data_IF_516820739241
#
_entry.id   IF_516820739241
#
_cell.length_a   1.000
_cell.length_b   1.000
_cell.length_c   1.000
_cell.angle_alpha   90.00
_cell.angle_beta   90.00
_cell.angle_gamma   90.00
#
_symmetry.space_group_name_H-M   'P 1'
#
loop_
_entity.id
_entity.type
_entity.pdbx_description
1 polymer ?
#
# COMPACT_ATOMS: atom_id res chain seq x y z
N UNK A 1 -17.23 10.39 11.40
CA UNK A 1 -16.65 9.19 11.70
C UNK A 1 -16.86 7.65 11.07
N UNK A 2 -18.01 6.91 11.23
CA UNK A 2 -18.66 6.14 10.85
C UNK A 2 -19.09 6.20 9.18
N UNK A 3 -19.93 6.73 8.48
CA UNK A 3 -19.69 7.23 7.71
C UNK A 3 -18.74 7.36 6.53
N UNK A 4 -17.44 8.20 6.96
CA UNK A 4 -16.35 8.20 6.85
C UNK A 4 -15.68 7.10 6.46
N UNK A 5 -15.42 5.98 7.65
CA UNK A 5 -15.03 4.76 6.95
C UNK A 5 -15.91 3.87 6.09
N UNK A 6 -17.20 4.08 6.21
CA UNK A 6 -17.92 3.47 4.95
C UNK A 6 -17.63 3.82 4.02
N UNK A 7 -17.33 5.40 3.80
CA UNK A 7 -17.19 5.74 2.17
C UNK A 7 -15.57 4.82 1.54
N UNK A 8 -14.39 5.09 3.02
CA UNK A 8 -13.07 4.66 2.69
C UNK A 8 -13.18 3.41 2.19
N UNK A 9 -13.86 2.41 3.22
CA UNK A 9 -14.00 1.03 2.83
C UNK A 9 -14.68 0.63 1.61
N UNK A 10 -15.85 1.08 0.80
CA UNK A 10 -16.16 1.29 -0.45
C UNK A 10 -15.30 1.78 -1.10
N UNK A 11 -14.55 2.70 -1.07
CA UNK A 11 -13.49 3.03 -2.17
C UNK A 11 -12.60 1.93 -2.64
N UNK A 12 -12.19 1.28 -1.64
CA UNK A 12 -11.21 0.52 -1.10
C UNK A 12 -11.79 -0.86 -2.38
N UNK A 13 -13.00 -1.19 -1.82
CA UNK A 13 -13.83 -2.36 -2.41
C UNK A 13 -14.00 -2.35 -3.75
N UNK A 14 -14.82 -1.20 -4.36
CA UNK A 14 -14.14 -0.70 -5.90
C UNK A 14 -13.40 -0.95 -6.46
N UNK A 15 -12.06 -0.88 -5.77
CA UNK A 15 -10.67 -0.64 -6.83
C UNK A 15 -10.69 -1.80 -7.01
N UNK A 16 -10.56 -2.78 -5.65
CA UNK A 16 -10.54 -4.61 -5.84
C UNK A 16 -11.07 -5.36 -6.44
N UNK A 17 -12.37 -4.66 -6.54
CA UNK A 17 -13.64 -5.31 -7.94
C UNK A 17 -13.45 -5.93 -8.92
N UNK A 18 -12.84 -4.48 -9.19
CA UNK A 18 -12.01 -4.66 -10.51
C UNK A 18 -10.56 -5.11 -11.01
N UNK A 19 -9.69 -5.13 -9.99
CA UNK A 19 -8.24 -5.91 -10.09
C UNK A 19 -8.72 -7.29 -9.91
N UNK A 20 -9.72 -8.32 -10.49
CA UNK A 20 -10.13 -9.28 -10.44
C UNK A 20 -8.91 -10.84 -11.38
N UNK A 21 -7.80 -9.96 -11.18
CA UNK A 21 -6.45 -10.36 -11.80
C UNK A 21 -6.00 -11.29 -11.10
N UNK A 22 -5.90 -12.55 -11.04
CA UNK A 22 -5.22 -13.37 -9.73
C UNK A 22 -3.24 -13.32 -10.20
N UNK A 23 -2.89 -12.95 -10.95
CA UNK A 23 -2.05 -12.57 -11.92
C UNK A 23 -1.10 -11.35 -10.82
N UNK A 24 -1.38 -10.73 -10.45
CA UNK A 24 -1.01 -9.58 -10.24
C UNK A 24 -0.95 -9.76 -8.64
N UNK A 25 -0.97 -10.44 -7.82
CA UNK A 25 -0.99 -11.16 -6.55
C UNK A 25 -0.29 -12.04 -6.28
N UNK A 26 0.90 -12.95 -7.46
CA UNK A 26 1.79 -13.65 -6.74
C UNK A 26 2.99 -12.96 -6.85
N UNK A 27 3.31 -12.09 -6.85
CA UNK A 27 4.72 -11.38 -7.02
C UNK A 27 4.92 -11.54 -5.36
N UNK A 28 6.64 -12.46 -5.23
CA UNK A 28 6.85 -12.16 -4.08
C UNK A 28 7.04 -10.97 -3.93
N UNK A 29 6.94 -10.20 -2.53
CA UNK A 29 7.63 -9.20 -1.90
C UNK A 29 9.36 -9.44 -1.85
N UNK A 30 9.53 -8.08 -2.52
CA UNK A 30 11.27 -7.58 -2.32
C UNK A 30 11.72 -7.89 -1.00
N UNK A 31 12.59 -8.89 -0.94
CA UNK A 31 13.28 -9.76 0.13
C UNK A 31 13.80 -8.16 1.30
N UNK A 32 14.27 -7.29 0.46
CA UNK A 32 14.18 -6.16 1.43
C UNK A 32 13.24 -5.20 2.26
N UNK A 33 12.13 -5.96 1.82
CA UNK A 33 10.76 -5.80 2.73
C UNK A 33 10.68 -6.55 3.83
N UNK A 34 11.08 -7.72 3.86
CA UNK A 34 10.84 -8.36 4.71
C UNK A 34 12.23 -9.12 5.28
N UNK A 35 12.90 -8.78 5.44
CA UNK A 35 14.30 -8.59 6.46
C UNK A 35 14.97 -7.95 6.93
N UNK A 36 14.68 -7.83 8.33
CA UNK A 36 15.40 -7.28 9.76
C UNK A 36 16.56 -8.37 10.24
N UNK A 37 17.71 -7.23 10.55
CA UNK A 37 18.52 -7.68 11.00
C UNK A 37 18.49 -8.78 12.17
N UNK A 38 17.20 -8.69 13.14
CA UNK A 38 16.89 -9.46 14.22
C UNK A 38 15.70 -10.05 14.28
N UNK A 39 15.46 -11.24 14.74
CA UNK A 39 14.95 -12.40 14.65
C UNK A 39 13.08 -11.37 15.50
N UNK A 40 12.07 -11.83 14.89
CA UNK A 40 10.67 -11.36 15.10
C UNK A 40 9.85 -12.40 15.47
N UNK A 41 9.12 -12.46 16.15
CA UNK A 41 7.54 -13.63 16.36
C UNK A 41 6.91 -13.14 16.00
N UNK A 42 6.52 -12.14 16.07
CA UNK A 42 4.99 -11.67 15.15
C UNK A 42 5.10 -10.02 15.06
N UNK A 43 4.30 -10.26 14.36
CA UNK A 43 3.52 -8.67 13.14
C UNK A 43 2.65 -8.19 13.49
N UNK A 44 1.98 -6.88 12.55
CA UNK A 44 1.05 -6.42 12.46
C UNK A 44 1.41 -5.45 11.06
N UNK A 45 0.74 -6.16 10.32
CA UNK A 45 0.56 -5.21 8.87
C UNK A 45 -0.44 -4.48 8.71
N UNK A 46 -0.75 -3.02 8.48
CA UNK A 46 -1.79 -2.09 8.56
C UNK A 46 -1.77 -1.84 7.40
N UNK A 47 -2.98 -2.09 6.72
CA UNK A 47 -3.45 -1.84 5.20
C UNK A 47 -2.72 -3.15 4.80
N UNK A 48 -3.01 -4.13 4.62
CA UNK A 48 -2.02 -5.08 4.51
C UNK A 48 -2.49 -5.47 3.00
N UNK A 49 -3.66 -5.00 2.12
CA UNK A 49 -4.20 -5.46 1.16
C UNK A 49 -4.52 -7.05 1.21
N UNK A 50 -4.01 -7.56 0.41
CA UNK A 50 -3.86 -8.91 -0.94
C UNK A 50 -3.31 -9.93 0.44
N UNK A 51 -2.33 -9.73 0.87
CA UNK A 51 -1.69 -9.92 2.53
C UNK A 51 -0.44 -10.20 2.05
N UNK A 52 0.41 -10.04 0.98
CA UNK A 52 1.98 -10.55 0.54
C UNK A 52 2.71 -10.27 1.24
N UNK A 53 2.76 -9.12 2.11
CA UNK A 53 3.88 -9.33 3.30
C UNK A 53 3.49 -10.41 4.50
N UNK A 54 2.35 -10.27 4.83
CA UNK A 54 1.73 -11.45 6.17
C UNK A 54 1.90 -13.08 5.41
N UNK A 55 1.96 -13.06 4.23
CA UNK A 55 2.10 -14.62 3.87
C UNK A 55 3.74 -14.84 3.90
N UNK A 56 4.33 -12.95 2.89
CA UNK A 56 6.26 -13.62 3.36
C UNK A 56 6.95 -13.99 4.69
N UNK A 57 6.15 -12.78 5.74
CA UNK A 57 6.70 -13.06 6.99
C UNK A 57 5.80 -14.49 7.38
N UNK A 58 4.71 -14.88 7.23
CA UNK A 58 4.17 -16.25 7.66
C UNK A 58 5.54 -17.32 6.89
N UNK A 59 5.65 -17.37 5.93
CA UNK A 59 6.72 -17.78 5.29
C UNK A 59 8.39 -18.34 6.34
N UNK A 60 8.24 -17.43 6.76
CA UNK A 60 9.73 -17.28 7.96
C UNK A 60 8.59 -17.64 9.26
N UNK A 61 7.63 -18.35 9.44
CA UNK A 61 7.05 -18.82 10.51
C UNK A 61 6.52 -17.41 11.75
N UNK A 62 6.70 -16.59 11.31
CA UNK A 62 6.47 -15.83 11.94
C UNK A 62 5.28 -15.58 11.86
N UNK A 63 4.51 -15.29 13.52
CA UNK A 63 3.06 -15.15 13.48
C UNK A 63 2.21 -13.63 12.82
N UNK A 64 2.00 -13.60 11.44
CA UNK A 64 1.34 -12.38 11.06
C UNK A 64 -0.08 -11.81 10.66
N UNK A 65 -0.13 -10.83 11.01
CA UNK A 65 -1.14 -10.58 11.29
C UNK A 65 -1.31 -9.31 10.75
N UNK A 66 -2.66 -9.15 9.69
CA UNK A 66 -3.20 -8.45 8.58
C UNK A 66 -4.31 -7.56 9.10
N UNK A 67 -4.60 -6.35 8.81
CA UNK A 67 -5.16 -5.76 9.04
C UNK A 67 -5.84 -4.32 8.04
N UNK A 68 -6.87 -4.31 7.53
CA UNK A 68 -7.41 -3.68 6.20
C UNK A 68 -8.63 -3.45 6.34
N UNK A 69 -8.99 -2.36 5.80
CA UNK A 69 -10.30 -1.43 6.39
C UNK A 69 -11.37 -2.08 5.13
N UNK A 70 -11.06 -2.92 4.01
CA UNK A 70 -11.70 -3.61 3.36
C UNK A 70 -12.32 -5.01 3.13
N UNK A 71 -13.12 -5.14 3.71
CA UNK A 71 -13.98 -6.55 3.89
C UNK A 71 -13.50 -7.56 2.37
N UNK A 72 -13.92 -7.05 1.37
CA UNK A 72 -13.24 -7.45 0.27
C UNK A 72 -12.21 -8.16 0.10
N UNK A 73 -11.28 -6.94 0.33
CA UNK A 73 -9.41 -7.27 0.74
C UNK A 73 -8.99 -8.30 1.30
N UNK A 74 -9.57 -8.75 2.64
CA UNK A 74 -9.21 -9.22 3.93
C UNK A 74 -10.00 -10.70 3.17
N UNK A 75 -10.86 -10.91 2.54
CA UNK A 75 -11.44 -12.39 1.99
C UNK A 75 -10.59 -12.05 0.91
N UNK A 76 -10.31 -12.15 -0.19
CA UNK A 76 -9.17 -12.17 -0.93
C UNK A 76 -7.98 -12.66 -0.50
N UNK A 77 -7.66 -11.95 0.81
CA UNK A 77 -6.06 -12.35 1.34
C UNK A 77 -6.25 -13.85 2.25
N UNK A 78 -7.05 -14.06 3.03
CA UNK A 78 -7.92 -15.20 3.34
C UNK A 78 -8.25 -16.40 2.41
N UNK A 79 -8.64 -16.15 1.36
CA UNK A 79 -8.76 -17.03 0.00
C UNK A 79 -7.53 -17.32 -0.24
N UNK A 80 -6.71 -16.62 -0.32
CA UNK A 80 -5.68 -16.77 -0.99
C UNK A 80 -4.33 -16.96 0.07
N UNK A 81 -4.75 -17.45 1.43
CA UNK A 81 -3.85 -17.79 2.34
C UNK A 81 -3.24 -19.47 1.80
N UNK A 82 -2.26 -19.96 1.56
CA UNK A 82 -1.80 -21.54 1.25
C UNK A 82 -1.78 -22.17 2.27
N UNK A 83 -2.95 -23.12 2.37
CA UNK A 83 -3.01 -23.60 3.83
C UNK A 83 -1.76 -24.31 5.01
N UNK A 84 -0.51 -24.35 4.32
CA UNK A 84 0.90 -24.59 5.32
C UNK A 84 1.51 -23.17 6.37
N UNK A 85 0.72 -21.77 5.87
CA UNK A 85 0.38 -20.70 6.00
C UNK A 85 -0.47 -20.27 7.02
N UNK A 86 -1.79 -20.71 7.13
CA UNK A 86 -2.87 -20.28 7.47
C UNK A 86 -2.56 -20.55 9.29
N UNK A 87 -1.57 -21.45 9.82
CA UNK A 87 -1.65 -21.26 11.27
C UNK A 87 -0.81 -19.80 11.64
N UNK A 88 -0.18 -19.30 11.05
CA UNK A 88 0.99 -18.12 10.86
C UNK A 88 0.06 -17.10 10.46
N UNK A 89 -1.34 -16.83 10.10
CA UNK A 89 -1.90 -15.67 9.47
C UNK A 89 -3.12 -15.25 10.13
N UNK A 90 -2.82 -14.17 10.63
CA UNK A 90 -4.77 -13.85 11.11
C UNK A 90 -5.04 -12.18 10.88
N UNK A 91 -5.98 -12.21 10.41
CA UNK A 91 -6.95 -11.22 9.53
C UNK A 91 -8.05 -10.72 10.10
N UNK A 92 -7.73 -8.92 10.17
CA UNK A 92 -8.61 -8.27 10.90
C UNK A 92 -9.47 -7.09 9.67
N UNK A 93 -10.65 -6.88 9.58
CA UNK A 93 -11.24 -5.45 9.52
C UNK A 93 -11.64 -4.66 10.10
N UNK A 94 -11.10 -3.59 9.89
CA UNK A 94 -11.03 -2.01 10.85
C UNK A 94 -10.27 -1.17 10.30
N UNK A 95 -11.21 0.34 10.65
CA UNK A 95 -10.32 1.32 9.90
C UNK A 95 -9.36 1.70 10.53
N UNK A 96 -8.21 2.30 10.19
CA UNK A 96 -6.38 2.42 11.03
C UNK A 96 -6.95 3.83 11.57
N UNK A 97 -7.54 4.63 11.34
CA UNK A 97 -8.19 5.51 12.08
C UNK A 97 -8.87 6.00 13.66
N UNK A 98 -10.08 5.02 12.97
CA UNK A 98 -10.98 5.06 14.52
C UNK A 98 -10.35 3.67 15.59
N UNK A 99 -9.44 2.88 14.95
CA UNK A 99 -9.28 1.55 15.79
C UNK A 99 -8.41 2.06 16.85
N UNK A 100 -9.44 1.22 18.05
CA UNK A 100 -8.94 1.33 19.43
C UNK A 100 -8.24 -0.03 19.70
N UNK A 101 -7.00 0.21 19.59
CA UNK A 101 -5.83 -0.84 20.36
C UNK A 101 -5.90 -1.67 21.65
N UNK A 102 -6.55 -1.40 22.63
CA UNK A 102 -6.90 -1.56 23.77
C UNK A 102 -8.47 -2.54 23.58
N UNK A 103 -9.00 -2.61 22.89
CA UNK A 103 -10.45 -3.15 22.41
C UNK A 103 -9.84 -4.53 22.14
N UNK A 104 -8.54 -4.18 21.27
CA UNK A 104 -8.00 -5.53 20.58
C UNK A 104 -7.05 -6.30 21.60
N UNK A 105 -6.40 -5.78 22.25
CA UNK A 105 -5.25 -5.97 23.81
C UNK A 105 -4.10 -5.76 22.96
N UNK A 106 -4.18 -5.19 21.83
CA UNK A 106 -2.67 -5.08 20.82
C UNK A 106 -1.49 -3.70 21.03
N UNK A 107 -1.88 -3.61 22.82
CA UNK A 107 -0.57 -2.25 23.27
C UNK A 107 0.49 -3.51 23.32
N UNK A 108 1.77 -2.71 22.43
CA UNK A 108 2.69 -3.47 22.80
C UNK A 108 2.66 -5.05 22.35
N UNK A 109 2.22 -5.42 21.45
CA UNK A 109 1.36 -6.62 21.67
C UNK A 109 2.70 -7.32 20.29
N UNK A 110 2.94 -6.34 19.14
CA UNK A 110 3.85 -7.02 18.21
C UNK A 110 5.64 -6.42 18.12
N UNK A 111 6.12 -7.51 17.99
CA UNK A 111 7.84 -7.06 18.09
C UNK A 111 8.16 -6.34 16.24
N UNK A 112 6.68 -5.97 15.57
CA UNK A 112 7.09 -5.46 14.48
C UNK A 112 5.87 -5.15 13.87
N UNK A 113 5.75 -3.55 13.91
CA UNK A 113 4.58 -2.92 13.15
C UNK A 113 4.75 -2.63 12.06
N UNK A 114 4.02 -2.70 11.06
CA UNK A 114 4.52 -2.98 9.03
C UNK A 114 3.51 -1.52 8.35
N UNK A 115 3.72 -1.47 7.45
CA UNK A 115 2.70 -0.79 6.81
C UNK A 115 3.79 -0.30 5.44
N UNK A 116 3.08 -0.89 4.18
CA UNK A 116 3.63 -0.70 3.28
C UNK A 116 2.64 0.27 2.28
N UNK A 117 2.39 1.76 1.80
CA UNK A 117 1.82 2.12 1.42
C UNK A 117 -0.30 2.40 2.09
N UNK A 118 0.25 2.34 3.58
CA UNK A 118 -1.21 2.26 3.97
C UNK A 118 -1.67 3.22 4.37
N UNK A 119 -2.13 3.62 5.35
CA UNK A 119 -3.25 4.76 6.18
C UNK A 119 -1.73 5.72 6.01
N UNK A 120 -2.64 7.31 6.06
CA UNK A 120 -1.90 8.19 6.60
C UNK A 120 -1.35 8.53 8.27
N UNK A 121 -0.04 7.87 8.57
CA UNK A 121 0.73 8.04 9.66
C UNK A 121 1.58 9.63 10.10
N UNK A 122 1.11 10.23 9.04
CA UNK A 122 1.82 11.27 9.23
C UNK A 122 1.15 12.20 10.45
N UNK A 123 -0.36 11.85 10.88
CA UNK A 123 -0.73 12.82 11.89
C UNK A 123 -0.46 12.08 13.46
N UNK A 124 -0.23 12.98 14.10
CA UNK A 124 0.12 12.69 15.47
C UNK A 124 -0.36 11.61 16.22
N UNK A 125 -1.49 11.57 16.70
CA UNK A 125 -2.34 10.65 16.93
C UNK A 125 -2.05 8.95 15.71
N UNK A 126 -1.91 9.02 15.00
CA UNK A 126 -1.62 8.05 13.79
C UNK A 126 -0.19 7.24 14.37
N UNK A 127 0.68 8.37 14.95
CA UNK A 127 2.01 7.81 15.12
C UNK A 127 2.09 7.70 16.39
N UNK A 128 1.51 8.41 17.60
CA UNK A 128 1.27 7.31 18.48
C UNK A 128 1.16 6.36 19.19
N UNK A 129 -0.39 6.08 18.07
CA UNK A 129 -0.98 4.77 17.97
C UNK A 129 0.27 3.71 17.07
N UNK A 130 1.06 4.19 16.47
CA UNK A 130 2.12 3.27 16.42
C UNK A 130 2.84 2.68 16.93
N UNK A 131 3.54 3.81 17.94
CA UNK A 131 4.63 3.06 18.94
C UNK A 131 3.70 2.45 19.98
N UNK A 132 2.35 2.61 20.20
CA UNK A 132 1.50 2.18 21.38
C UNK A 132 1.37 0.64 21.20
N UNK A 133 1.60 0.45 19.44
CA UNK A 133 1.24 -1.58 19.07
C UNK A 133 2.45 -2.03 18.88
N UNK A 134 3.64 -1.04 19.10
CA UNK A 134 4.70 -2.01 18.53
C UNK A 134 5.62 -1.93 20.01
N UNK A 135 6.27 -3.57 20.43
CA UNK A 135 7.42 -3.29 21.73
C UNK A 135 9.08 -3.51 20.87
N UNK A 136 8.96 -3.67 19.64
CA UNK A 136 10.43 -3.26 19.15
C UNK A 136 10.44 -2.66 17.92
N UNK A 137 10.11 -2.96 16.83
CA UNK A 137 10.28 -2.23 15.76
C UNK A 137 8.79 -1.66 14.91
N UNK A 138 9.20 -0.33 14.23
CA UNK A 138 7.87 -0.11 13.43
C UNK A 138 8.68 0.07 11.84
N UNK A 139 8.37 -0.31 10.96
CA UNK A 139 8.96 0.14 9.62
C UNK A 139 7.49 0.56 9.02
N UNK A 140 7.50 1.33 7.89
CA UNK A 140 6.64 2.23 6.74
C UNK A 140 7.55 1.90 5.90
N UNK A 141 6.84 1.99 4.74
CA UNK A 141 7.22 2.12 3.19
C UNK A 141 6.62 2.84 2.69
N UNK A 142 6.68 4.31 2.52
CA UNK A 142 6.60 5.41 1.96
C UNK A 142 6.61 5.72 0.37
N UNK A 143 5.56 6.28 -0.14
CA UNK A 143 5.90 6.25 -1.90
C UNK A 143 6.38 7.53 -1.58
N UNK A 144 7.47 8.26 -2.52
CA UNK A 144 8.15 9.39 -2.41
C UNK A 144 7.87 10.26 -3.86
N UNK A 145 8.21 9.62 -5.08
CA UNK A 145 7.76 9.74 -6.26
C UNK A 145 7.83 8.60 -7.43
N UNK A 146 7.32 9.19 -8.26
CA UNK A 146 6.89 8.18 -9.17
C UNK A 146 6.15 8.62 -10.87
N UNK A 147 6.86 7.35 -11.97
CA UNK A 147 6.51 8.28 -13.43
C UNK A 147 5.75 7.07 -14.27
N UNK A 148 5.02 7.02 -15.22
CA UNK A 148 4.16 6.00 -15.99
C UNK A 148 4.51 6.69 -17.25
N UNK A 149 5.12 6.15 -18.41
CA UNK A 149 5.89 6.77 -19.50
C UNK A 149 4.09 7.33 -20.23
N UNK A 150 3.11 6.35 -20.41
CA UNK A 150 2.22 6.71 -21.49
C UNK A 150 1.13 7.80 -20.37
N UNK A 151 1.11 7.55 -19.08
CA UNK A 151 0.42 8.99 -18.31
C UNK A 151 0.85 10.17 -18.21
N UNK A 152 2.58 10.30 -18.34
CA UNK A 152 3.52 11.58 -18.63
C UNK A 152 3.22 11.88 -20.30
N UNK A 153 2.89 11.22 -21.53
CA UNK A 153 2.49 10.93 -22.62
C UNK A 153 1.26 11.73 -22.93
N UNK A 154 0.38 11.08 -22.22
CA UNK A 154 -1.37 12.02 -21.77
C UNK A 154 -1.28 13.40 -21.26
N UNK A 155 -0.38 13.58 -20.21
CA UNK A 155 -0.24 15.13 -19.55
C UNK A 155 0.19 15.69 -20.58
N UNK A 156 0.85 16.02 -21.38
CA UNK A 156 1.63 16.39 -22.12
C UNK A 156 0.80 17.07 -23.59
N UNK A 157 0.55 15.57 -23.96
CA UNK A 157 -0.36 16.17 -25.08
C UNK A 157 -2.04 16.69 -24.86
N UNK A 158 -2.66 15.84 -23.64
CA UNK A 158 -4.15 16.57 -23.46
C UNK A 158 -3.60 17.54 -22.33
N UNK A 159 -2.95 18.22 -22.01
CA UNK A 159 -3.08 19.50 -20.46
C UNK A 159 -3.41 18.75 -19.45
N UNK A 160 -3.74 17.16 -18.77
CA UNK A 160 -4.21 16.84 -18.12
C UNK A 160 -3.25 17.69 -16.83
N UNK A 161 -3.94 18.03 -15.50
CA UNK A 161 -3.13 18.23 -14.73
C UNK A 161 -3.27 17.30 -13.09
N UNK A 162 -2.37 16.65 -12.80
CA UNK A 162 -2.59 15.90 -11.76
C UNK A 162 -2.08 16.06 -10.20
N UNK A 163 -3.11 15.97 -9.88
CA UNK A 163 -2.35 16.05 -8.26
C UNK A 163 -1.07 15.34 -7.46
N UNK A 164 0.14 15.45 -7.96
CA UNK A 164 1.12 14.28 -7.74
C UNK A 164 0.61 13.98 -6.37
N UNK A 165 1.27 12.48 -5.71
CA UNK A 165 0.91 11.70 -4.53
C UNK A 165 2.15 12.93 -3.63
N UNK A 166 2.05 13.72 -2.64
CA UNK A 166 2.53 14.46 -2.33
C UNK A 166 3.72 13.87 -0.94
N UNK A 167 5.29 14.07 -1.26
CA UNK A 167 6.36 13.54 -0.38
C UNK A 167 6.30 14.28 0.60
N UNK A 168 5.14 14.53 1.06
CA UNK A 168 4.54 15.78 2.55
C UNK A 168 4.62 14.51 3.64
N UNK A 169 4.22 13.08 4.02
CA UNK A 169 4.14 12.40 4.56
C UNK A 169 5.42 11.73 5.43
N UNK A 170 6.44 11.45 4.13
CA UNK A 170 7.52 10.94 4.56
C UNK A 170 8.73 12.35 5.43
N UNK A 171 8.07 13.63 4.97
CA UNK A 171 9.04 14.95 5.85
C UNK A 171 7.79 14.70 6.93
N UNK A 172 6.98 14.55 6.97
CA UNK A 172 5.83 14.36 8.22
C UNK A 172 6.85 13.50 9.55
N UNK A 173 6.39 12.29 9.01
CA UNK A 173 7.03 11.27 9.22
C UNK A 173 8.58 11.69 9.93
N UNK A 174 9.31 12.13 9.47
CA UNK A 174 11.18 12.12 9.28
C UNK A 174 10.77 13.28 10.91
N UNK A 175 10.05 14.22 10.72
CA UNK A 175 9.99 15.25 11.68
C UNK A 175 9.39 14.67 12.97
N UNK A 176 8.73 14.17 13.01
CA UNK A 176 7.97 13.53 14.34
C UNK A 176 8.63 12.54 15.10
N UNK A 177 9.70 11.48 14.15
CA UNK A 177 11.06 10.86 14.84
C UNK A 177 12.32 11.42 15.22
N UNK A 178 12.42 12.68 14.77
CA UNK A 178 12.98 13.24 14.87
C UNK A 178 13.04 14.07 16.47
N UNK A 179 11.95 14.80 16.76
CA UNK A 179 10.92 14.88 17.92
C UNK A 179 10.50 13.98 18.97
N UNK A 180 10.42 12.98 18.78
CA UNK A 180 10.78 11.71 19.78
C UNK A 180 11.94 11.55 19.94
N UNK A 181 13.01 11.83 19.28
CA UNK A 181 14.52 11.23 19.81
C UNK A 181 14.83 9.77 19.26
N UNK A 182 14.11 9.41 18.09
CA UNK A 182 13.99 8.12 17.42
C UNK A 182 15.46 8.15 16.52
N UNK A 183 16.47 7.25 16.49
CA UNK A 183 17.26 7.76 15.32
C UNK A 183 16.82 6.10 14.58
N UNK A 184 16.09 6.56 13.14
CA UNK A 184 15.50 5.99 11.76
C UNK A 184 16.46 5.25 11.50
N UNK A 185 16.38 4.07 10.89
CA UNK A 185 17.07 3.42 9.40
C UNK A 185 16.22 3.83 8.27
N UNK A 186 16.79 4.73 7.41
CA UNK A 186 15.97 5.24 6.16
C UNK A 186 17.11 4.46 4.99
N UNK A 187 15.90 3.48 4.23
CA UNK A 187 16.77 2.54 2.52
C UNK A 187 15.72 3.23 2.14
N UNK A 188 16.07 4.25 0.68
CA UNK A 188 15.40 4.80 -0.56
C UNK A 188 14.96 2.92 -1.71
N UNK A 189 14.64 2.60 -2.15
CA UNK A 189 14.51 1.57 -2.98
C UNK A 189 13.00 1.89 -4.37
N UNK A 190 14.11 1.63 -5.61
CA UNK A 190 13.36 2.02 -6.42
C UNK A 190 13.25 0.80 -7.26
N UNK A 191 12.04 1.09 -7.87
CA UNK A 191 11.72 -0.13 -8.81
C UNK A 191 11.35 0.69 -10.06
N UNK A 192 11.86 0.06 -11.18
CA UNK A 192 11.12 0.19 -12.47
C UNK A 192 10.36 -1.36 -13.12
N UNK A 193 9.25 -1.77 -13.92
CA UNK A 193 8.68 -2.16 -14.37
C UNK A 193 7.63 -1.80 -15.76
N UNK A 194 7.70 -3.27 -16.67
CA UNK A 194 7.56 -2.56 -17.73
C UNK A 194 5.65 -3.24 -17.86
N UNK A 195 5.09 -2.78 -18.18
CA UNK A 195 3.50 -3.00 -17.68
C UNK A 195 3.12 -3.08 -19.44
N UNK A 196 2.03 -4.04 -19.93
CA UNK A 196 1.37 -4.11 -21.57
C UNK A 196 -0.38 -3.85 -20.65
N UNK A 197 -1.32 -3.56 -20.99
CA UNK A 197 -2.29 -3.48 -20.83
C UNK A 197 -3.08 -2.99 -21.73
N UNK A 198 -4.18 -3.63 -21.46
CA UNK A 198 -5.50 -3.22 -23.11
C UNK A 198 -5.75 -1.47 -23.06
N UNK A 199 -6.06 -1.03 -23.94
CA UNK A 199 -7.10 -0.05 -24.03
C UNK A 199 -7.97 -0.02 -22.67
N UNK A 200 -8.74 -0.77 -22.68
CA UNK A 200 -9.77 -0.83 -21.41
C UNK A 200 -9.76 -0.96 -20.48
N UNK A 201 -8.54 -1.61 -19.90
CA UNK A 201 -7.89 -1.82 -18.65
C UNK A 201 -7.05 -0.11 -18.16
N UNK A 202 -6.39 0.64 -19.43
CA UNK A 202 -6.22 1.82 -19.31
C UNK A 202 -6.95 2.89 -18.76
N UNK A 203 -8.04 2.26 -19.52
CA UNK A 203 -9.21 3.43 -19.27
C UNK A 203 -9.70 3.68 -17.74
N UNK A 204 -10.02 2.30 -17.67
CA UNK A 204 -10.06 1.87 -16.05
C UNK A 204 -9.58 2.41 -14.78
N UNK A 205 -8.27 2.35 -15.55
CA UNK A 205 -7.06 3.09 -14.38
C UNK A 205 -7.19 4.28 -14.24
N UNK A 206 -7.28 4.91 -15.58
CA UNK A 206 -7.41 6.66 -15.79
C UNK A 206 -9.06 7.15 -14.78
N UNK A 207 -9.87 6.48 -14.86
CA UNK A 207 -11.12 7.15 -14.17
C UNK A 207 -10.84 6.67 -13.38
N UNK A 208 -10.36 5.77 -12.40
CA UNK A 208 -10.13 5.61 -11.05
C UNK A 208 -9.05 6.61 -10.51
N UNK A 209 -8.44 7.13 -11.16
CA UNK A 209 -6.59 7.82 -10.67
C UNK A 209 -7.07 9.08 -10.99
N UNK A 210 -8.14 9.36 -11.97
CA UNK A 210 -8.18 11.19 -12.50
C UNK A 210 -9.47 11.35 -12.10
N UNK A 211 -9.86 12.21 -10.72
CA UNK A 211 -11.30 13.12 -10.30
C UNK A 211 -11.49 13.88 -11.00
N UNK A 212 -10.51 14.19 -12.46
CA UNK A 212 -10.74 15.77 -12.78
C UNK A 212 -11.67 15.93 -14.09
N UNK A 213 -11.80 16.91 -14.15
CA UNK A 213 -12.55 16.86 -15.80
C UNK A 213 -11.96 16.99 -17.22
N UNK A 214 -11.12 15.93 -17.24
CA UNK A 214 -10.36 15.31 -18.55
C UNK A 214 -11.58 14.48 -19.27
N UNK A 215 -11.41 15.19 -20.22
CA UNK A 215 -11.96 14.69 -21.95
C UNK A 215 -12.05 13.05 -22.10
N UNK A 216 -13.02 12.30 -21.23
CA UNK A 216 -12.89 10.74 -21.70
C UNK A 216 -12.90 10.32 -22.99
N UNK A 217 -13.66 11.09 -23.93
CA UNK A 217 -13.30 10.93 -25.42
C UNK A 217 -11.79 11.13 -26.27
N UNK A 218 -11.29 12.37 -25.62
CA UNK A 218 -9.84 12.14 -25.57
C UNK A 218 -9.13 11.40 -25.32
N UNK A 219 -9.20 11.42 -24.03
CA UNK A 219 -8.03 9.63 -23.62
C UNK A 219 -8.18 8.65 -24.47
N UNK A 220 -9.27 8.27 -24.83
CA UNK A 220 -9.84 7.12 -25.38
C UNK A 220 -9.53 6.91 -26.79
N UNK A 221 -9.57 8.09 -27.45
CA UNK A 221 -9.24 8.62 -28.46
C UNK A 221 -7.33 8.49 -28.63
N UNK A 222 -6.91 9.38 -27.56
CA UNK A 222 -4.98 9.07 -28.03
C UNK A 222 -4.52 7.59 -27.19
N UNK A 223 -5.44 7.02 -26.40
CA UNK A 223 -4.76 5.70 -26.14
C UNK A 223 -5.27 4.55 -27.38
N UNK A 224 -6.29 4.77 -27.78
CA UNK A 224 -6.32 3.65 -29.49
C UNK A 224 -5.66 4.52 -30.17
N UNK A 225 -4.73 5.87 -30.34
CA UNK A 225 -3.96 5.92 -31.39
C UNK A 225 -2.57 5.55 -31.21
N UNK A 226 -2.42 5.01 -29.98
CA UNK A 226 -0.83 4.18 -29.19
C UNK A 226 -1.23 3.35 -28.87
N UNK A 227 -2.12 2.70 -29.40
CA UNK A 227 -2.22 1.15 -29.37
C UNK A 227 -2.38 0.47 -30.69
N UNK A 228 -1.07 -0.67 -29.92
CA UNK A 228 -0.54 -1.75 -31.15
C UNK A 228 -1.19 -3.18 -30.42
N UNK A 229 -2.00 -3.50 -31.42
CA UNK A 229 -3.57 -4.93 -31.33
C UNK A 229 -4.24 -4.53 -30.27
N UNK A 230 -4.21 -3.64 -29.76
CA UNK A 230 -5.04 -3.24 -28.36
C UNK A 230 -4.46 -3.18 -27.49
N UNK A 231 -3.12 -3.18 -27.54
CA UNK A 231 -2.28 -3.09 -25.96
C UNK A 231 -1.89 -1.87 -26.31
N UNK A 232 -1.17 -1.24 -24.81
CA UNK A 232 -0.41 -0.08 -24.69
C UNK A 232 0.58 -1.00 -23.43
N UNK A 233 1.85 -0.46 -24.20
CA UNK A 233 3.28 -1.01 -23.21
C UNK A 233 3.38 0.34 -22.85
N UNK A 234 3.73 0.23 -20.97
CA UNK A 234 4.30 1.87 -20.62
C UNK A 234 5.48 0.70 -19.61
N UNK A 235 6.19 2.29 -19.61
CA UNK A 235 7.23 2.18 -18.24
C UNK A 235 6.99 2.66 -16.61
N UNK A 236 6.92 2.07 -15.69
CA UNK A 236 6.42 2.58 -14.63
C UNK A 236 7.71 2.79 -14.06
N UNK A 237 8.08 4.35 -13.30
CA UNK A 237 8.97 3.91 -12.37
C UNK A 237 8.33 4.09 -10.99
N UNK A 238 8.53 3.74 -9.94
CA UNK A 238 8.69 4.46 -8.40
C UNK A 238 9.90 4.42 -7.50
N UNK A 239 9.58 5.49 -6.71
CA UNK A 239 10.71 5.72 -5.27
C UNK A 239 10.16 5.56 -4.53
N UNK A 240 10.72 4.81 -3.18
CA UNK A 240 9.70 4.59 -1.71
C UNK A 240 10.89 5.26 -0.75
N UNK A 241 10.36 5.11 -0.18
CA UNK A 241 11.62 5.82 1.30
C UNK A 241 11.08 4.07 2.41
N UNK A 242 11.61 2.88 2.77
CA UNK A 242 11.71 2.51 4.03
C UNK A 242 11.82 2.88 5.10
N UNK A 243 11.32 3.24 5.91
CA UNK A 243 12.27 3.71 6.89
C UNK A 243 11.61 2.69 8.52
N UNK A 244 12.95 2.57 9.09
CA UNK A 244 12.84 0.92 10.29
C UNK A 244 13.08 2.02 11.94
N UNK A 245 12.59 1.87 12.49
CA UNK A 245 12.72 2.48 13.72
C UNK A 245 12.55 1.75 15.00
N UNK A 246 13.13 1.78 15.91
CA UNK A 246 13.07 0.60 17.30
C UNK A 246 12.25 1.81 17.92
N UNK A 247 11.01 1.62 18.86
CA UNK A 247 10.73 1.96 20.04
C UNK A 247 11.04 1.38 21.39
#
# INVERSE_FOLDING_TARGET
MKKESEQKAALWDKRYKKQNTVELYNQTPDERLVTLPYPIRNMLDIGCGTGDIVHAWAKKKVHATGLDISKNVISLAKRNTPAPLSPYCNWFIDDWDTLNPKAYQWEHSFDLVYSCMGPDFSKEDNFKKLNLLSRKYIRLLLFKTGSNSLLEALRNELQIVNSEPSSSAFLNICKMLKEAHYNPEIRDISYEADYTQSVAQWLDYIDAAYTGNADKQNIEKYLLSVAVNGDISSVTRADYSMITWEV
#
